data_IF_457424639359
#
_entry.id   IF_457424639359
#
_cell.length_a   1.000
_cell.length_b   1.000
_cell.length_c   1.000
_cell.angle_alpha   90.00
_cell.angle_beta   90.00
_cell.angle_gamma   90.00
#
_symmetry.space_group_name_H-M   'P 1'
#
loop_
_entity.id
_entity.type
_entity.pdbx_description
1 polymer ?
#
# COMPACT_ATOMS: atom_id res chain seq x y z
N UNK A 1 11.25 -6.28 -88.72
CA UNK A 1 12.12 -5.42 -88.54
C UNK A 1 12.32 -4.90 -87.34
N UNK A 2 13.20 -5.80 -86.91
CA UNK A 2 13.95 -5.34 -85.49
C UNK A 2 13.83 -3.85 -85.30
N UNK A 3 13.90 -3.28 -84.33
CA UNK A 3 14.66 -1.64 -83.61
C UNK A 3 15.68 -1.64 -83.32
N UNK A 4 16.48 -2.94 -83.78
CA UNK A 4 17.92 -3.20 -83.87
C UNK A 4 18.30 -2.86 -84.98
N UNK A 5 17.71 -3.32 -86.36
CA UNK A 5 18.61 -3.11 -87.45
C UNK A 5 17.99 -1.28 -87.70
N UNK A 6 16.94 -1.15 -87.31
CA UNK A 6 16.60 0.34 -87.75
C UNK A 6 17.94 1.35 -87.43
N UNK A 7 18.06 0.97 -85.51
CA UNK A 7 19.19 1.92 -85.47
C UNK A 7 20.47 1.78 -85.78
N UNK A 8 20.51 0.41 -86.24
CA UNK A 8 22.16 0.44 -86.58
C UNK A 8 22.32 1.14 -88.42
N UNK A 9 21.34 1.25 -89.14
CA UNK A 9 21.04 1.78 -89.99
C UNK A 9 21.06 3.28 -89.86
N UNK A 10 20.48 3.74 -89.01
CA UNK A 10 20.77 5.34 -88.67
C UNK A 10 21.84 5.35 -87.96
N UNK A 11 23.16 4.67 -87.66
CA UNK A 11 24.11 4.86 -86.97
C UNK A 11 25.62 5.23 -88.22
N UNK A 12 25.03 4.39 -89.35
CA UNK A 12 26.07 4.12 -90.51
C UNK A 12 25.55 5.35 -91.21
N UNK A 13 24.22 5.96 -91.71
CA UNK A 13 24.11 7.43 -92.13
C UNK A 13 23.65 8.25 -91.67
N UNK A 14 23.86 9.27 -90.85
CA UNK A 14 23.28 10.25 -89.68
C UNK A 14 22.28 11.24 -90.98
N UNK A 15 20.99 10.60 -91.04
CA UNK A 15 20.52 12.42 -91.56
C UNK A 15 20.13 13.00 -89.80
N UNK A 16 19.80 14.39 -90.14
CA UNK A 16 19.56 15.34 -89.46
C UNK A 16 18.28 15.02 -88.39
N UNK A 17 17.28 14.00 -89.04
CA UNK A 17 16.39 13.47 -88.59
C UNK A 17 16.44 12.26 -87.78
N UNK A 18 17.33 11.13 -87.97
CA UNK A 18 17.49 10.27 -87.08
C UNK A 18 17.83 10.64 -85.76
N UNK A 19 19.22 11.70 -85.88
CA UNK A 19 20.06 12.19 -84.45
C UNK A 19 18.59 12.95 -84.04
N UNK A 20 17.48 13.86 -84.27
CA UNK A 20 16.81 14.33 -83.90
C UNK A 20 15.50 13.42 -83.40
N UNK A 21 15.08 12.18 -83.94
CA UNK A 21 14.35 11.40 -83.19
C UNK A 21 15.19 10.50 -81.88
N UNK A 22 16.39 9.97 -81.74
CA UNK A 22 16.73 9.59 -80.82
C UNK A 22 17.06 10.63 -79.54
N UNK A 23 17.58 11.64 -79.94
CA UNK A 23 17.05 13.15 -79.00
C UNK A 23 15.73 12.90 -78.18
N UNK A 24 14.92 13.31 -79.02
CA UNK A 24 13.67 13.02 -78.36
C UNK A 24 13.15 11.90 -78.09
N UNK A 25 13.49 10.99 -78.24
CA UNK A 25 13.25 9.38 -77.78
C UNK A 25 14.28 9.39 -76.27
N UNK A 26 15.30 9.59 -76.38
CA UNK A 26 16.19 9.69 -74.79
C UNK A 26 15.70 10.81 -73.97
N UNK A 27 15.27 12.14 -74.61
CA UNK A 27 14.26 12.78 -73.49
C UNK A 27 13.12 12.25 -73.11
N UNK A 28 12.34 11.62 -73.58
CA UNK A 28 11.16 11.10 -73.29
C UNK A 28 10.99 9.88 -72.07
N UNK A 29 12.46 9.50 -72.45
CA UNK A 29 12.67 8.36 -71.42
C UNK A 29 13.55 9.08 -69.80
N UNK A 30 14.07 9.60 -70.56
CA UNK A 30 14.86 10.70 -69.00
C UNK A 30 13.70 11.24 -68.62
N UNK A 31 12.73 11.95 -69.12
CA UNK A 31 11.17 12.46 -68.26
C UNK A 31 10.34 11.09 -67.38
N UNK A 32 10.18 10.14 -68.35
CA UNK A 32 9.52 9.07 -67.62
C UNK A 32 10.36 9.01 -66.14
N UNK A 33 11.41 7.98 -66.68
CA UNK A 33 12.40 7.94 -65.05
C UNK A 33 12.32 9.20 -64.22
N UNK A 34 12.53 10.44 -64.45
CA UNK A 34 12.15 11.12 -63.45
C UNK A 34 11.01 11.28 -63.20
N UNK A 35 9.85 11.22 -63.62
CA UNK A 35 8.23 10.59 -63.53
C UNK A 35 8.43 9.73 -62.28
N UNK A 36 8.54 8.47 -62.31
CA UNK A 36 8.87 6.80 -61.89
C UNK A 36 9.29 7.67 -60.83
N UNK A 37 10.73 7.93 -60.35
CA UNK A 37 11.89 8.13 -59.32
C UNK A 37 10.69 9.24 -58.04
N UNK A 38 10.15 10.32 -58.63
CA UNK A 38 9.17 10.99 -58.05
C UNK A 38 7.57 10.32 -57.15
N UNK A 39 7.53 9.36 -58.06
CA UNK A 39 6.46 8.70 -57.61
C UNK A 39 6.78 7.65 -56.97
N UNK A 40 7.81 6.68 -56.77
CA UNK A 40 8.44 5.90 -56.09
C UNK A 40 8.77 6.47 -54.60
N UNK A 41 9.23 7.92 -54.59
CA UNK A 41 9.76 9.08 -53.51
C UNK A 41 8.43 9.11 -52.76
N UNK A 42 7.16 9.08 -53.41
CA UNK A 42 6.07 9.62 -52.57
C UNK A 42 5.30 8.11 -52.03
N UNK A 43 5.37 7.15 -52.62
CA UNK A 43 5.25 5.52 -52.05
C UNK A 43 6.09 5.14 -50.89
N UNK A 44 6.95 6.01 -51.10
CA UNK A 44 7.90 5.11 -49.77
C UNK A 44 7.79 6.51 -48.64
N UNK A 45 7.70 7.36 -48.71
CA UNK A 45 7.31 8.24 -47.83
C UNK A 45 5.89 7.91 -47.08
N UNK A 46 5.03 8.15 -47.83
CA UNK A 46 3.70 7.12 -47.30
C UNK A 46 4.00 5.81 -46.86
N UNK A 47 4.74 4.86 -47.17
CA UNK A 47 5.24 3.19 -45.98
C UNK A 47 5.75 3.89 -45.13
N UNK A 48 6.94 4.92 -45.06
CA UNK A 48 7.31 4.81 -43.40
C UNK A 48 6.36 5.53 -42.85
N UNK A 49 5.93 6.82 -43.28
CA UNK A 49 4.52 6.89 -42.38
C UNK A 49 3.60 6.46 -41.95
N UNK A 50 3.38 5.31 -42.36
CA UNK A 50 2.37 4.43 -41.98
C UNK A 50 3.36 2.97 -41.13
N UNK A 51 4.64 3.00 -41.56
CA UNK A 51 5.52 2.43 -40.38
C UNK A 51 5.52 3.24 -39.08
N UNK A 52 5.76 3.85 -39.39
CA UNK A 52 5.98 5.01 -37.85
C UNK A 52 5.05 4.80 -37.19
N UNK A 53 3.58 5.09 -37.43
CA UNK A 53 2.67 5.04 -36.85
C UNK A 53 1.96 3.70 -36.37
N UNK A 54 2.57 2.98 -37.17
CA UNK A 54 2.35 0.80 -36.90
C UNK A 54 3.45 0.86 -35.42
N UNK A 55 4.31 1.80 -35.22
CA UNK A 55 5.80 1.47 -34.25
C UNK A 55 5.06 3.07 -33.01
N UNK A 56 4.58 3.41 -33.38
CA UNK A 56 3.92 4.17 -32.40
C UNK A 56 2.64 3.49 -31.54
N UNK A 57 1.70 3.18 -32.48
CA UNK A 57 0.60 2.06 -32.26
C UNK A 57 0.86 0.47 -31.10
N UNK A 58 2.45 0.17 -32.16
CA UNK A 58 2.88 -1.09 -30.77
C UNK A 58 3.87 -0.53 -29.82
N UNK A 59 4.49 0.48 -29.45
CA UNK A 59 5.07 1.35 -28.79
C UNK A 59 3.89 1.57 -27.97
N UNK A 60 2.89 2.51 -27.89
CA UNK A 60 1.87 2.20 -26.70
C UNK A 60 1.01 1.06 -26.36
N UNK A 61 0.98 0.16 -26.95
CA UNK A 61 0.26 -0.89 -27.04
C UNK A 61 1.63 -1.61 -25.77
N UNK A 62 2.67 -2.02 -25.84
CA UNK A 62 3.71 -2.61 -24.76
C UNK A 62 3.64 -1.59 -23.97
N UNK A 63 3.57 -0.16 -23.37
CA UNK A 63 3.10 0.74 -22.10
C UNK A 63 1.49 0.40 -22.19
N UNK A 64 0.78 0.01 -22.41
CA UNK A 64 -0.35 -0.09 -21.57
C UNK A 64 -0.30 -1.81 -21.43
N UNK A 65 0.74 -2.45 -22.08
CA UNK A 65 0.28 -3.89 -21.18
C UNK A 65 0.99 -4.22 -20.14
N UNK A 66 2.35 -3.53 -20.22
CA UNK A 66 3.31 -2.90 -18.63
C UNK A 66 2.30 -2.39 -17.48
N UNK A 67 1.26 -1.27 -18.10
CA UNK A 67 0.75 -0.87 -16.59
C UNK A 67 -0.17 -1.89 -16.60
N UNK A 68 -0.97 -2.57 -17.47
CA UNK A 68 -2.18 -3.91 -16.64
C UNK A 68 -0.96 -5.00 -15.90
N UNK A 69 0.29 -4.86 -16.23
CA UNK A 69 1.26 -6.01 -15.31
C UNK A 69 1.34 -5.17 -13.97
N UNK A 70 1.42 -4.18 -13.85
CA UNK A 70 1.75 -2.87 -12.62
C UNK A 70 0.12 -3.52 -11.88
N UNK A 71 -0.59 -2.98 -12.40
CA UNK A 71 -2.10 -2.96 -11.90
C UNK A 71 -2.44 -4.66 -11.29
N UNK A 72 -1.73 -5.40 -11.89
CA UNK A 72 -2.10 -6.96 -11.09
C UNK A 72 -1.39 -7.05 -10.42
N UNK A 73 -0.01 -6.69 -10.25
CA UNK A 73 0.49 -7.09 -8.59
C UNK A 73 0.07 -5.82 -7.77
N UNK A 74 -0.71 -4.68 -8.09
CA UNK A 74 -0.73 -3.85 -6.70
C UNK A 74 -2.47 -4.59 -6.59
N UNK A 75 -3.18 -5.09 -7.17
CA UNK A 75 -4.33 -5.51 -7.08
C UNK A 75 -3.95 -6.95 -5.95
N UNK A 76 -3.28 -8.17 -5.91
CA UNK A 76 -2.19 -8.95 -5.64
C UNK A 76 -1.96 -8.44 -3.72
N UNK A 77 -0.62 -7.23 -4.16
CA UNK A 77 -1.18 -6.70 -2.97
C UNK A 77 -1.65 -6.23 -1.77
N UNK A 78 -2.96 -5.18 -2.46
CA UNK A 78 -3.75 -4.82 -1.75
C UNK A 78 -4.46 -6.56 -1.46
N UNK A 79 -5.04 -7.22 -2.26
CA UNK A 79 -6.29 -8.40 -1.56
C UNK A 79 -5.27 -9.07 -0.46
N UNK A 80 -4.16 -9.11 -0.24
CA UNK A 80 -3.19 -9.73 0.86
C UNK A 80 -2.90 -8.76 2.09
N UNK A 81 -3.48 -7.64 1.61
CA UNK A 81 -3.18 -6.47 2.89
C UNK A 81 -5.01 -6.55 3.50
N UNK A 82 -6.10 -6.94 2.57
CA UNK A 82 -7.42 -6.69 3.11
C UNK A 82 -6.95 -8.69 4.20
N UNK A 83 -6.63 -9.45 3.72
CA UNK A 83 -6.63 -10.48 4.34
C UNK A 83 -6.11 -10.33 5.82
N UNK A 84 -4.97 -9.48 6.02
CA UNK A 84 -4.03 -9.54 7.19
C UNK A 84 -5.37 -8.62 7.82
N UNK A 85 -5.80 -7.47 7.44
CA UNK A 85 -6.67 -6.48 7.99
C UNK A 85 -8.20 -7.89 8.57
N UNK A 86 -8.55 -8.33 7.54
CA UNK A 86 -9.61 -9.38 8.17
C UNK A 86 -9.33 -10.39 9.02
N UNK A 87 -8.18 -10.59 9.30
CA UNK A 87 -7.78 -11.95 10.75
C UNK A 87 -7.58 -10.59 11.72
N UNK A 88 -6.72 -9.40 11.59
CA UNK A 88 -6.74 -8.60 13.13
C UNK A 88 -7.95 -8.40 13.40
N UNK A 89 -9.24 -7.87 12.22
CA UNK A 89 -10.30 -7.65 12.77
C UNK A 89 -10.69 -8.90 13.38
N UNK A 90 -11.29 -10.29 13.04
CA UNK A 90 -11.79 -11.05 13.36
C UNK A 90 -10.89 -11.10 14.79
N UNK A 91 -9.61 -11.58 15.25
CA UNK A 91 -9.00 -11.41 16.95
C UNK A 91 -9.81 -10.52 17.57
N UNK A 92 -9.75 -9.35 16.75
CA UNK A 92 -10.65 -7.93 17.87
C UNK A 92 -11.58 -8.34 18.25
N UNK A 93 -12.52 -8.70 17.42
CA UNK A 93 -13.95 -9.43 17.47
C UNK A 93 -14.14 -10.63 18.75
N UNK A 94 -13.15 -11.20 18.68
CA UNK A 94 -12.88 -12.39 19.57
C UNK A 94 -13.19 -11.84 20.80
N UNK A 95 -11.91 -11.14 21.18
CA UNK A 95 -11.38 -10.32 22.06
C UNK A 95 -12.68 -9.48 22.97
N UNK A 96 -13.10 -9.30 22.02
CA UNK A 96 -14.40 -8.31 22.18
C UNK A 96 -15.17 -9.15 22.92
N UNK A 97 -15.93 -10.82 22.04
CA UNK A 97 -16.61 -11.74 22.97
C UNK A 97 -16.25 -11.85 23.80
N UNK A 98 -14.88 -12.38 24.40
CA UNK A 98 -14.59 -12.57 25.67
C UNK A 98 -14.65 -11.40 26.95
N UNK A 99 -14.34 -10.10 26.05
CA UNK A 99 -14.66 -9.60 27.47
C UNK A 99 -16.26 -9.17 27.80
N UNK A 100 -16.90 -9.41 26.63
CA UNK A 100 -18.36 -8.97 27.14
C UNK A 100 -18.72 -10.20 28.35
N UNK A 101 -18.07 -11.69 28.23
CA UNK A 101 -18.62 -12.51 28.84
C UNK A 101 -18.02 -12.31 30.18
N UNK A 102 -17.60 -11.15 30.32
CA UNK A 102 -16.86 -11.33 32.06
C UNK A 102 -17.92 -9.62 32.59
N UNK A 103 -17.97 -10.41 33.73
CA UNK A 103 -18.95 -9.90 34.82
C UNK A 103 -17.93 -8.51 35.11
N UNK A 104 -18.45 -7.51 34.99
CA UNK A 104 -17.65 -6.17 34.87
C UNK A 104 -17.69 -6.19 36.68
N UNK A 105 -16.08 -6.55 37.05
CA UNK A 105 -15.74 -5.45 38.51
C UNK A 105 -15.34 -4.14 38.09
N UNK A 106 -16.30 -3.57 39.28
CA UNK A 106 -16.12 -2.06 39.43
C UNK A 106 -14.54 -1.12 40.12
N UNK A 107 -13.75 -1.32 39.59
CA UNK A 107 -12.63 -0.98 40.10
C UNK A 107 -12.42 0.15 40.35
N UNK A 108 -11.91 0.50 41.30
CA UNK A 108 -12.26 1.93 42.26
C UNK A 108 -10.58 2.62 41.83
N UNK A 109 -11.03 2.89 40.47
CA UNK A 109 -9.50 4.19 40.49
C UNK A 109 -9.51 5.01 40.92
N UNK A 110 -8.04 5.91 41.11
CA UNK A 110 -7.96 6.47 41.37
C UNK A 110 -7.06 7.78 40.52
N UNK A 111 -6.89 7.48 39.45
CA UNK A 111 -6.39 8.20 38.15
C UNK A 111 -6.96 7.19 37.05
N UNK A 112 -7.53 8.39 36.30
CA UNK A 112 -8.06 7.87 34.79
C UNK A 112 -7.00 7.83 33.61
N UNK A 113 -5.98 8.65 33.66
CA UNK A 113 -5.41 8.61 32.94
C UNK A 113 -3.84 7.34 32.63
N UNK A 114 -3.80 6.67 32.21
CA UNK A 114 -3.30 5.93 31.24
C UNK A 114 -2.44 5.93 29.82
N UNK A 115 -0.68 6.00 30.04
CA UNK A 115 -0.04 6.00 29.09
C UNK A 115 0.62 4.20 28.81
N UNK A 116 1.17 4.48 27.78
CA UNK A 116 1.23 3.30 27.20
C UNK A 116 2.88 2.75 27.89
N UNK A 117 2.90 1.68 28.41
CA UNK A 117 3.63 1.37 29.49
C UNK A 117 3.34 0.87 31.01
N UNK A 118 2.49 1.97 31.28
CA UNK A 118 2.17 1.78 32.38
C UNK A 118 1.28 0.52 32.98
N UNK A 119 1.81 0.09 34.21
CA UNK A 119 1.18 -1.06 34.99
C UNK A 119 -0.03 -0.97 36.08
N UNK A 120 -0.98 -1.69 35.95
CA UNK A 120 -1.86 -1.39 36.89
C UNK A 120 -1.07 -1.84 38.54
N UNK A 121 -1.48 -1.00 39.33
CA UNK A 121 -1.19 -1.11 40.97
C UNK A 121 -2.23 -1.51 41.78
N UNK A 122 -2.43 -1.93 42.56
CA UNK A 122 -3.19 -2.18 44.07
C UNK A 122 -2.68 -1.75 45.06
N UNK A 123 -3.43 -0.71 45.95
CA UNK A 123 -3.06 -0.69 47.29
C UNK A 123 -4.17 -0.96 48.02
N UNK A 124 -3.91 -1.46 49.62
CA UNK A 124 -4.74 -1.33 50.31
C UNK A 124 -4.78 -0.17 51.45
N UNK A 125 -5.62 0.76 51.62
CA UNK A 125 -5.43 1.65 52.14
C UNK A 125 -6.50 1.33 53.62
N UNK A 126 -6.07 1.83 55.00
CA UNK A 126 -6.79 2.05 56.22
C UNK A 126 -7.13 3.52 56.29
N UNK A 127 -8.36 4.42 56.69
CA UNK A 127 -8.13 5.48 57.59
C UNK A 127 -7.63 5.71 59.15
N UNK A 128 -7.10 6.52 59.36
CA UNK A 128 -6.44 7.03 60.92
C UNK A 128 -7.15 7.93 61.14
N UNK A 129 -8.20 7.50 62.21
CA UNK A 129 -9.57 8.66 62.99
C UNK A 129 -8.76 8.44 63.89
N UNK A 130 -8.58 10.22 64.21
CA UNK A 130 -7.66 10.93 64.69
C UNK A 130 -8.75 10.39 66.09
N UNK A 131 -8.02 10.56 67.46
CA UNK A 131 -8.52 10.17 69.09
C UNK A 131 -8.84 8.41 69.11
N UNK A 132 -8.02 7.81 69.32
CA UNK A 132 -8.65 6.04 69.97
C UNK A 132 -8.04 5.01 68.83
N UNK A 133 -7.43 4.68 68.17
CA UNK A 133 -6.56 3.82 68.07
C UNK A 133 -7.12 2.65 66.98
N UNK A 134 -8.22 3.15 66.22
CA UNK A 134 -9.52 2.42 65.84
C UNK A 134 -9.04 2.50 64.23
N UNK A 135 -8.60 1.31 63.89
CA UNK A 135 -8.19 1.11 62.37
C UNK A 135 -9.56 1.07 61.56
N UNK A 136 -10.08 2.09 61.02
CA UNK A 136 -11.23 2.15 60.38
C UNK A 136 -11.26 1.42 58.65
N UNK A 137 -12.22 0.77 58.04
CA UNK A 137 -12.09 -0.64 57.42
C UNK A 137 -11.46 -0.23 56.17
N UNK A 138 -10.47 -1.37 55.77
CA UNK A 138 -9.30 -0.85 54.62
C UNK A 138 -10.43 -0.95 53.51
N UNK A 139 -10.07 -0.26 52.61
CA UNK A 139 -10.40 0.20 51.08
C UNK A 139 -9.25 -0.46 49.99
N UNK A 140 -9.69 -0.76 49.02
CA UNK A 140 -8.49 -1.41 47.71
C UNK A 140 -8.89 0.10 47.24
N UNK A 141 -8.07 0.51 46.42
CA UNK A 141 -8.23 1.47 45.48
C UNK A 141 -6.70 0.69 44.02
N UNK A 142 -6.95 1.45 43.25
CA UNK A 142 -6.65 1.02 41.69
C UNK A 142 -5.95 2.19 41.09
N UNK A 143 -4.74 2.13 40.43
CA UNK A 143 -4.48 3.10 39.51
C UNK A 143 -3.07 3.09 38.89
N UNK A 144 -3.15 3.42 37.59
CA UNK A 144 -2.10 3.42 36.51
C UNK A 144 -0.55 4.25 36.85
N UNK A 145 0.50 3.49 36.63
CA UNK A 145 1.90 4.32 37.17
C UNK A 145 2.82 3.38 35.98
N UNK A 146 3.70 3.67 35.80
CA UNK A 146 5.18 3.70 35.04
C UNK A 146 5.88 2.42 35.77
N UNK A 147 5.66 2.88 37.64
CA UNK A 147 6.50 1.76 38.66
C UNK A 147 6.03 2.11 39.85
N UNK A 148 6.31 1.50 40.69
CA UNK A 148 6.15 1.46 42.34
C UNK A 148 6.39 2.66 42.99
N UNK A 149 7.14 3.25 42.45
CA UNK A 149 7.26 4.80 43.09
C UNK A 149 6.50 5.71 42.51
N UNK A 150 6.38 5.61 41.01
CA UNK A 150 5.84 6.36 40.79
C UNK A 150 3.83 6.38 41.12
N UNK A 151 3.60 5.12 41.71
CA UNK A 151 2.30 4.64 42.05
C UNK A 151 2.25 5.39 43.21
N UNK A 152 3.39 5.41 44.21
CA UNK A 152 3.16 5.75 45.66
C UNK A 152 3.08 7.16 45.87
N UNK A 153 3.78 8.13 44.81
CA UNK A 153 3.84 9.08 45.03
C UNK A 153 2.31 9.90 44.47
N UNK A 154 1.87 9.45 43.55
CA UNK A 154 0.45 9.70 42.96
C UNK A 154 -0.49 9.31 44.11
N UNK A 155 -0.71 8.45 44.44
CA UNK A 155 -1.21 7.67 45.75
C UNK A 155 -1.37 8.68 47.17
N UNK A 156 0.19 8.91 46.99
CA UNK A 156 -0.14 10.04 48.72
C UNK A 156 -0.15 11.35 48.37
N UNK A 157 -0.15 11.46 46.92
CA UNK A 157 -0.93 12.89 46.85
C UNK A 157 -2.14 13.25 46.58
N UNK A 158 -2.53 11.98 46.82
CA UNK A 158 -4.64 11.62 46.88
C UNK A 158 -4.97 11.51 48.51
N UNK A 159 -3.86 10.34 48.85
CA UNK A 159 -4.35 10.15 50.16
C UNK A 159 -3.07 10.68 50.98
N UNK A 160 -3.19 12.19 51.63
CA UNK A 160 -2.01 12.17 52.69
C UNK A 160 -2.10 11.07 53.62
N UNK A 161 -0.65 10.81 53.96
CA UNK A 161 -0.26 9.80 55.30
C UNK A 161 -1.04 10.69 56.82
N UNK A 162 -1.26 11.41 56.96
CA UNK A 162 -1.85 12.17 57.65
C UNK A 162 -3.18 11.94 58.10
N UNK A 163 -3.91 11.54 57.13
CA UNK A 163 -5.30 10.87 57.23
C UNK A 163 -5.62 9.43 56.91
N UNK A 164 -4.50 8.66 56.28
CA UNK A 164 -4.34 7.56 55.43
C UNK A 164 -3.05 6.74 55.53
N UNK A 165 -3.16 5.18 56.19
CA UNK A 165 -2.35 4.14 56.12
C UNK A 165 -2.06 3.37 54.82
N UNK A 166 -1.30 3.40 54.32
CA UNK A 166 -0.81 2.26 53.31
C UNK A 166 -0.60 1.23 53.68
N UNK A 167 -1.27 -0.42 53.97
CA UNK A 167 -1.01 -1.53 54.33
C UNK A 167 -0.50 -2.21 53.30
N UNK A 168 -0.87 -2.36 52.22
CA UNK A 168 -0.17 -3.36 51.18
C UNK A 168 -0.02 -2.77 49.51
N UNK A 169 1.04 -2.76 48.70
CA UNK A 169 0.61 -2.50 47.68
C UNK A 169 1.67 -3.54 46.47
N UNK A 170 0.47 -3.77 45.66
CA UNK A 170 0.89 -4.93 44.83
C UNK A 170 0.66 -4.61 42.67
N UNK A 171 1.68 -5.09 42.27
CA UNK A 171 1.72 -4.83 40.78
C UNK A 171 0.58 -5.79 41.06
N UNK A 172 -0.66 -5.55 39.95
CA UNK A 172 -2.04 -6.30 39.14
C UNK A 172 -1.23 -6.51 38.56
N UNK A 173 -0.99 -8.29 38.25
CA UNK A 173 -0.65 -9.35 37.12
C UNK A 173 -1.59 -9.11 36.14
N UNK A 174 -1.74 -8.30 35.23
CA UNK A 174 -2.92 -8.68 34.25
C UNK A 174 -2.88 -9.80 33.54
N UNK A 175 -1.70 -10.89 33.53
CA UNK A 175 -1.17 -11.69 32.59
C UNK A 175 -2.10 -13.00 34.03
N UNK A 176 -2.22 -13.04 35.17
CA UNK A 176 -2.76 -13.71 36.17
C UNK A 176 -4.16 -13.56 35.86
N UNK A 177 -5.13 -12.41 35.56
CA UNK A 177 -6.32 -11.44 35.48
C UNK A 177 -6.40 -12.32 34.35
N UNK A 178 -5.64 -12.02 33.34
CA UNK A 178 -6.15 -13.00 31.70
C UNK A 178 -6.11 -14.58 31.89
N UNK A 179 -5.34 -15.65 32.73
CA UNK A 179 -5.85 -16.92 33.25
C UNK A 179 -6.98 -16.74 33.76
N UNK A 180 -6.96 -16.14 34.96
CA UNK A 180 -8.72 -16.28 35.58
C UNK A 180 -9.85 -16.26 34.47
N UNK A 181 -9.50 -15.00 33.36
CA UNK A 181 -10.48 -14.61 32.22
C UNK A 181 -10.65 -16.24 31.37
N UNK A 182 -9.78 -17.02 31.22
CA UNK A 182 -9.69 -17.78 30.17
C UNK A 182 -10.10 -19.18 30.74
N UNK A 183 -10.03 -19.35 31.67
CA UNK A 183 -10.37 -20.45 32.68
C UNK A 183 -11.65 -20.56 32.86
N UNK A 184 -12.49 -19.21 33.16
CA UNK A 184 -14.08 -19.13 32.91
C UNK A 184 -14.75 -19.28 32.11
N UNK A 185 -13.68 -18.56 30.85
CA UNK A 185 -14.47 -19.36 29.66
C UNK A 185 -14.61 -20.38 29.15
N UNK A 186 -13.35 -21.55 29.92
CA UNK A 186 -13.16 -23.08 29.29
C UNK A 186 -14.19 -23.46 30.75
N UNK A 187 -14.90 -22.71 31.52
CA UNK A 187 -15.96 -23.71 32.69
C UNK A 187 -17.21 -23.26 32.02
N UNK A 188 -16.95 -22.66 31.22
CA UNK A 188 -18.74 -22.17 30.31
C UNK A 188 -18.89 -22.49 29.24
N UNK A 189 -17.85 -23.68 28.54
CA UNK A 189 -18.46 -24.41 27.92
C UNK A 189 -19.25 -25.65 27.61
N UNK A 190 -20.14 -25.75 27.37
CA UNK A 190 -21.33 -26.96 27.51
C UNK A 190 -20.58 -28.23 26.85
#
# INVERSE_FOLDING_TARGET
MMLSDALAEAYANPSPGHVCALAVGGAIMAWSLKRLITEVRKTERRVSAAVEERNKAAASLRQARLQEGELRTALQDLDGELEEISVRARDVEARRGTLQQVIPRHLNLFSQAWSQGDTLFEARISLVTGLGGGKSGARVVHGYAAGPRDFRNKLMARFPPASYVVVEMAAVDLGELDMAVSNLGSANQP
#
